data_IF_887632535557
#
_entry.id   IF_887632535557
#
_cell.length_a   1.000
_cell.length_b   1.000
_cell.length_c   1.000
_cell.angle_alpha   90.00
_cell.angle_beta   90.00
_cell.angle_gamma   90.00
#
_symmetry.space_group_name_H-M   'P 1'
#
loop_
_entity.id
_entity.type
_entity.pdbx_description
1 polymer ?
#
# COMPACT_ATOMS: atom_id res chain seq x y z
N UNK A 1 3.75 68.73 -10.30
CA UNK A 1 3.07 68.12 -9.48
C UNK A 1 1.93 67.21 -10.79
N UNK A 2 2.33 65.90 -10.87
CA UNK A 2 2.07 64.69 -10.00
C UNK A 2 1.29 63.94 -10.62
N UNK A 3 2.19 62.69 -11.76
CA UNK A 3 1.89 61.71 -11.77
C UNK A 3 0.77 60.65 -11.21
N UNK A 4 -0.48 60.52 -11.01
CA UNK A 4 -0.70 59.24 -10.46
C UNK A 4 -1.27 58.00 -11.71
N UNK A 5 -0.16 57.31 -11.69
CA UNK A 5 -0.29 56.01 -11.70
C UNK A 5 -0.90 55.09 -10.52
N UNK A 6 -2.19 54.68 -10.75
CA UNK A 6 -2.41 53.39 -9.83
C UNK A 6 -2.31 52.19 -10.35
N UNK A 7 -1.22 51.73 -10.14
CA UNK A 7 -0.75 50.32 -10.03
C UNK A 7 -1.81 49.68 -9.20
N UNK A 8 -2.71 49.11 -9.54
CA UNK A 8 -3.47 47.62 -8.63
C UNK A 8 -2.28 47.06 -8.38
N UNK A 9 -2.05 46.23 -7.18
CA UNK A 9 -1.14 44.82 -7.37
C UNK A 9 -2.48 43.93 -6.90
N UNK A 10 -2.52 42.88 -8.04
CA UNK A 10 -2.92 41.55 -7.97
C UNK A 10 -2.44 41.02 -7.26
N UNK A 11 -2.01 40.98 -5.44
CA UNK A 11 -1.68 39.46 -5.04
C UNK A 11 -2.65 38.34 -5.01
N UNK A 12 -2.66 37.80 -6.53
CA UNK A 12 -2.63 36.36 -6.34
C UNK A 12 -1.68 35.62 -5.45
N UNK A 13 -2.55 35.18 -4.17
CA UNK A 13 -2.31 34.44 -3.48
C UNK A 13 -2.56 33.06 -3.67
N UNK A 14 -1.14 32.11 -4.77
CA UNK A 14 -1.82 30.86 -5.39
C UNK A 14 -1.99 29.99 -3.92
N UNK A 15 -3.30 29.75 -3.50
CA UNK A 15 -4.12 28.88 -3.05
C UNK A 15 -3.40 27.14 -4.04
N UNK A 16 -2.41 26.99 -3.91
CA UNK A 16 -2.33 25.28 -4.16
C UNK A 16 -3.08 24.48 -2.84
N UNK A 17 -4.60 24.64 -3.21
CA UNK A 17 -5.52 23.21 -2.66
C UNK A 17 -4.73 21.86 -3.52
N UNK A 18 -4.09 21.27 -2.92
CA UNK A 18 -4.00 19.95 -3.20
C UNK A 18 -5.13 19.41 -2.99
N UNK A 19 -6.25 19.13 -4.64
CA UNK A 19 -7.08 18.92 -4.54
C UNK A 19 -7.07 16.97 -4.44
N UNK A 20 -7.34 16.72 -3.10
CA UNK A 20 -7.30 15.16 -3.12
C UNK A 20 -8.78 15.30 -2.86
N UNK A 21 -8.98 15.20 -4.68
CA UNK A 21 -10.35 15.03 -5.35
C UNK A 21 -11.10 13.56 -4.70
N UNK A 22 -12.37 13.75 -3.81
CA UNK A 22 -13.10 12.66 -3.47
C UNK A 22 -13.46 12.18 -4.86
N UNK A 23 -13.13 11.74 -5.53
CA UNK A 23 -13.77 10.59 -6.51
C UNK A 23 -14.74 9.21 -5.87
N UNK A 24 -15.54 9.76 -5.71
CA UNK A 24 -16.40 8.60 -5.42
C UNK A 24 -17.20 7.83 -6.80
N UNK A 25 -15.51 7.06 -7.00
CA UNK A 25 -15.97 6.42 -8.63
C UNK A 25 -17.28 5.52 -8.42
N UNK A 26 -18.01 5.49 -9.73
CA UNK A 26 -18.90 4.79 -10.46
C UNK A 26 -19.09 3.19 -9.20
N UNK A 27 -20.13 2.84 -8.93
CA UNK A 27 -19.96 1.34 -8.48
C UNK A 27 -19.83 0.40 -8.96
N UNK A 28 -18.39 -0.18 -8.80
CA UNK A 28 -18.19 -1.71 -9.00
C UNK A 28 -16.92 -1.03 -8.34
N UNK A 29 -16.53 -1.54 -6.85
CA UNK A 29 -15.57 -1.49 -6.45
C UNK A 29 -14.56 -2.68 -6.95
N UNK A 30 -13.36 -2.06 -7.10
CA UNK A 30 -12.07 -3.51 -8.12
C UNK A 30 -11.32 -3.67 -6.50
N UNK A 31 -11.71 -4.71 -6.11
CA UNK A 31 -10.98 -5.15 -5.11
C UNK A 31 -9.80 -5.74 -5.43
N UNK A 32 -8.35 -4.88 -5.08
CA UNK A 32 -6.97 -5.16 -5.46
C UNK A 32 -6.97 -4.55 -6.76
N UNK A 33 -6.30 -3.60 -7.26
CA UNK A 33 -6.19 -3.11 -8.99
C UNK A 33 -4.88 -3.23 -9.34
N UNK A 34 -4.68 -4.00 -9.93
CA UNK A 34 -3.13 -3.39 -10.58
C UNK A 34 -3.24 -3.36 -12.46
N UNK A 35 -2.32 -2.31 -12.76
CA UNK A 35 -2.29 -1.91 -14.22
C UNK A 35 -3.64 -1.40 -14.56
N UNK A 36 -4.84 -0.93 -13.69
CA UNK A 36 -6.01 -0.57 -14.02
C UNK A 36 -6.96 -1.40 -14.05
N UNK A 37 -7.05 -3.02 -13.81
CA UNK A 37 -7.48 -3.91 -13.36
C UNK A 37 -7.50 -4.78 -12.57
N UNK A 38 -9.25 -5.38 -12.35
CA UNK A 38 -9.19 -6.25 -10.95
C UNK A 38 -7.92 -7.47 -11.29
N UNK A 39 -7.10 -7.43 -9.51
CA UNK A 39 -6.79 -8.83 -9.92
C UNK A 39 -7.92 -9.58 -9.09
N UNK A 40 -7.40 -10.58 -10.33
CA UNK A 40 -8.85 -12.33 -9.53
C UNK A 40 -8.13 -13.23 -8.61
N UNK A 41 -9.03 -13.92 -7.98
CA UNK A 41 -8.39 -14.58 -7.10
C UNK A 41 -9.44 -16.39 -7.34
N UNK A 42 -8.60 -16.99 -6.92
CA UNK A 42 -9.14 -18.12 -7.40
C UNK A 42 -9.70 -18.71 -5.71
N UNK A 43 -10.32 -20.17 -6.07
CA UNK A 43 -11.27 -20.58 -4.80
C UNK A 43 -9.77 -21.05 -3.09
N UNK A 44 -8.58 -20.86 -3.28
CA UNK A 44 -7.73 -20.61 -2.88
C UNK A 44 -7.07 -18.99 -2.58
N UNK A 45 -7.65 -18.73 -2.68
CA UNK A 45 -6.61 -17.00 -3.04
C UNK A 45 -5.87 -16.42 -3.93
N UNK A 46 -5.59 -17.57 -4.27
CA UNK A 46 -4.25 -17.16 -4.76
C UNK A 46 -4.67 -16.47 -6.26
N UNK A 47 -3.29 -15.48 -6.44
CA UNK A 47 -4.01 -14.10 -7.43
C UNK A 47 -3.59 -14.90 -9.15
N UNK A 48 -4.41 -14.51 -9.78
CA UNK A 48 -4.86 -14.47 -11.50
C UNK A 48 -4.30 -13.18 -12.06
N UNK A 49 -3.74 -13.20 -12.91
CA UNK A 49 -3.12 -11.91 -13.22
C UNK A 49 -3.67 -11.73 -14.87
N UNK A 50 -4.80 -10.83 -15.59
CA UNK A 50 -4.72 -11.09 -16.93
C UNK A 50 -3.40 -10.56 -17.81
N UNK A 51 -3.10 -10.75 -19.38
CA UNK A 51 -2.12 -10.28 -19.54
C UNK A 51 -1.94 -9.24 -19.67
N UNK A 52 -2.36 -8.02 -19.26
CA UNK A 52 -2.24 -6.39 -19.48
C UNK A 52 -1.02 -6.44 -17.93
N UNK A 53 -2.22 -6.96 -17.07
CA UNK A 53 -1.06 -7.23 -15.82
C UNK A 53 0.13 -7.75 -15.98
N UNK A 54 -0.18 -8.96 -16.23
CA UNK A 54 1.92 -9.36 -16.66
C UNK A 54 2.44 -8.46 -17.59
N UNK A 55 2.26 -8.00 -18.80
CA UNK A 55 2.86 -6.77 -19.36
C UNK A 55 3.20 -5.48 -18.82
N UNK A 56 2.09 -5.24 -17.88
CA UNK A 56 2.26 -3.67 -17.48
C UNK A 56 2.59 -3.51 -16.14
N UNK A 57 3.03 -5.48 -15.24
CA UNK A 57 3.57 -4.89 -13.83
C UNK A 57 4.92 -5.60 -13.69
N UNK A 58 5.68 -5.43 -12.67
CA UNK A 58 6.78 -6.40 -12.59
C UNK A 58 6.59 -7.51 -12.14
N UNK A 59 7.67 -8.53 -12.58
CA UNK A 59 7.43 -9.46 -11.92
C UNK A 59 7.63 -10.27 -10.77
N UNK A 60 8.16 -8.95 -10.18
CA UNK A 60 8.79 -9.24 -8.38
C UNK A 60 7.62 -9.03 -7.83
N UNK A 61 6.70 -8.08 -8.05
CA UNK A 61 5.18 -7.53 -7.59
C UNK A 61 4.41 -8.84 -7.48
N UNK A 62 4.06 -9.22 -8.84
CA UNK A 62 3.23 -10.16 -8.87
C UNK A 62 3.71 -11.71 -8.17
N UNK A 63 4.62 -11.92 -8.52
CA UNK A 63 5.08 -13.32 -7.50
C UNK A 63 5.57 -12.70 -5.74
N UNK A 64 5.33 -11.89 -5.44
CA UNK A 64 5.09 -11.17 -4.13
C UNK A 64 4.23 -11.22 -3.43
N UNK A 65 2.98 -10.84 -4.41
CA UNK A 65 1.84 -11.29 -3.86
C UNK A 65 1.51 -12.39 -4.06
N UNK A 66 1.94 -13.76 -5.20
CA UNK A 66 1.07 -14.94 -5.26
C UNK A 66 1.78 -15.23 -4.08
N UNK A 67 3.28 -15.04 -3.21
CA UNK A 67 4.01 -15.36 -1.86
C UNK A 67 3.08 -15.10 -1.14
N UNK A 68 2.90 -13.79 -0.61
CA UNK A 68 1.75 -13.57 0.61
C UNK A 68 0.48 -14.03 0.45
N UNK A 69 -0.08 -14.34 -0.54
CA UNK A 69 -1.03 -14.98 -0.42
C UNK A 69 -1.26 -16.28 0.11
N UNK A 70 0.23 -17.05 -0.26
CA UNK A 70 0.14 -18.46 0.21
C UNK A 70 0.35 -18.53 2.13
N UNK A 71 0.07 -17.35 2.92
CA UNK A 71 0.53 -17.41 4.09
C UNK A 71 -0.86 -17.12 4.93
N UNK A 72 -1.58 -17.37 5.93
CA UNK A 72 -2.48 -17.51 6.30
C UNK A 72 -2.78 -15.98 6.98
N UNK A 73 -2.21 -14.96 7.32
CA UNK A 73 -2.40 -13.49 7.09
C UNK A 73 -2.82 -12.89 5.83
N UNK A 74 -2.06 -13.76 5.00
CA UNK A 74 -2.31 -13.05 3.14
C UNK A 74 -3.51 -13.17 2.87
N UNK A 75 -4.18 -14.53 3.25
CA UNK A 75 -5.14 -15.40 3.19
C UNK A 75 -6.56 -14.52 3.46
N UNK A 76 -5.99 -14.17 4.80
CA UNK A 76 -7.31 -13.20 5.77
C UNK A 76 -7.04 -12.35 5.47
N UNK A 77 -6.25 -11.20 4.87
CA UNK A 77 -6.34 -9.78 4.94
C UNK A 77 -7.02 -9.59 3.02
N UNK A 78 -6.40 -10.67 1.90
CA UNK A 78 -7.43 -10.83 0.71
C UNK A 78 -8.94 -11.49 1.13
N UNK A 79 -9.18 -12.21 1.43
CA UNK A 79 -10.66 -12.30 2.03
C UNK A 79 -11.87 -11.06 2.42
N UNK A 80 -10.61 -10.34 3.72
CA UNK A 80 -11.30 -9.22 3.85
C UNK A 80 -11.19 -8.06 2.99
N UNK A 81 -10.11 -7.67 1.98
CA UNK A 81 -10.50 -6.57 1.20
C UNK A 81 -10.46 -7.00 -0.37
N UNK A 82 -10.73 -8.36 -0.68
CA UNK A 82 -11.68 -8.85 -1.78
C UNK A 82 -12.84 -8.74 -1.83
N UNK A 83 -13.59 -7.53 -1.34
CA UNK A 83 -15.03 -7.32 -0.93
C UNK A 83 -15.67 -5.80 -1.67
N UNK A 84 -16.51 -5.86 -1.95
CA UNK A 84 -17.14 -4.71 -2.88
C UNK A 84 -17.36 -3.03 -1.87
N UNK A 85 -16.55 -3.25 -0.80
CA UNK A 85 -16.21 -2.22 -0.43
C UNK A 85 -15.17 -1.30 0.05
N UNK A 86 -14.53 -2.45 -0.47
CA UNK A 86 -13.03 -1.62 -0.73
C UNK A 86 -11.97 -1.79 -2.18
N UNK A 87 -11.39 -0.78 -2.49
CA UNK A 87 -10.60 -0.33 -3.41
C UNK A 87 -9.04 -0.46 -2.72
N UNK A 88 -8.41 -1.47 -3.32
CA UNK A 88 -6.46 -1.29 -2.91
C UNK A 88 -6.00 -1.15 -4.29
N UNK A 89 -5.84 -0.04 -4.60
CA UNK A 89 -5.01 0.66 -5.91
C UNK A 89 -3.58 0.70 -6.07
N UNK A 90 -2.95 -0.50 -6.72
CA UNK A 90 -1.74 -0.85 -6.58
C UNK A 90 -1.39 0.11 -7.55
N UNK A 91 -0.06 0.71 -6.85
CA UNK A 91 0.69 1.71 -8.20
C UNK A 91 2.65 1.31 -8.30
N UNK A 92 2.97 0.72 -9.48
CA UNK A 92 4.46 0.49 -8.97
C UNK A 92 5.16 1.92 -9.63
N UNK A 93 6.08 2.29 -8.70
CA UNK A 93 7.06 3.71 -8.36
C UNK A 93 8.33 3.01 -7.85
N UNK A 94 9.24 3.41 -9.19
CA UNK A 94 11.07 2.82 -8.79
C UNK A 94 11.36 4.31 -8.16
N UNK A 95 10.64 5.77 -7.89
CA UNK A 95 11.24 6.57 -7.35
C UNK A 95 11.22 6.61 -5.94
N UNK A 96 10.15 5.70 -5.33
CA UNK A 96 10.07 4.94 -3.95
C UNK A 96 10.84 4.95 -3.32
N UNK A 97 11.28 5.83 -1.99
CA UNK A 97 12.72 5.94 -1.68
C UNK A 97 12.62 4.20 -0.52
N UNK A 98 11.81 3.32 0.03
CA UNK A 98 11.20 1.99 -0.17
C UNK A 98 11.13 1.11 -0.33
N UNK A 99 10.71 0.31 -0.11
CA UNK A 99 10.29 -1.19 -0.80
C UNK A 99 9.02 -1.05 -0.95
N UNK A 100 8.34 -0.38 -0.19
CA UNK A 100 6.56 -0.16 -0.82
C UNK A 100 5.95 1.20 0.42
N UNK A 101 5.28 1.94 0.27
CA UNK A 101 4.20 2.46 0.73
C UNK A 101 2.59 2.74 0.70
N UNK A 102 2.17 2.72 1.97
CA UNK A 102 0.77 3.21 2.29
C UNK A 102 0.15 4.07 2.85
N UNK A 103 0.35 5.00 2.06
CA UNK A 103 -0.02 6.83 2.80
C UNK A 103 -1.69 6.69 2.98
N UNK A 104 -1.59 7.32 4.14
CA UNK A 104 -2.52 7.54 5.41
C UNK A 104 -3.79 8.04 4.43
N UNK A 105 -4.77 7.35 4.05
CA UNK A 105 -6.06 7.82 3.47
C UNK A 105 -6.64 8.99 3.97
N UNK A 106 -7.60 9.59 3.02
CA UNK A 106 -8.19 10.97 2.95
C UNK A 106 -8.99 10.75 4.34
N UNK A 107 -9.64 11.78 5.60
CA UNK A 107 -10.16 11.62 6.47
C UNK A 107 -11.37 11.44 6.15
N UNK A 108 -12.14 11.68 4.88
CA UNK A 108 -13.55 10.81 4.93
C UNK A 108 -13.42 9.06 4.74
N UNK A 109 -12.38 8.64 4.12
CA UNK A 109 -12.30 7.03 4.03
C UNK A 109 -11.87 6.48 5.85
N UNK A 110 -11.58 7.13 6.30
CA UNK A 110 -10.93 7.11 7.65
C UNK A 110 -12.42 7.28 8.84
N UNK A 111 -13.02 8.02 8.65
CA UNK A 111 -14.23 8.29 9.22
C UNK A 111 -15.43 6.72 8.64
N UNK A 112 -15.16 6.70 7.37
CA UNK A 112 -15.95 5.58 7.05
C UNK A 112 -15.87 4.12 7.26
N UNK A 113 -14.67 4.15 8.26
CA UNK A 113 -14.03 2.69 8.45
C UNK A 113 -15.06 1.45 8.79
N UNK A 114 -16.60 1.92 9.53
CA UNK A 114 -17.21 1.32 10.18
C UNK A 114 -18.12 1.02 9.57
N UNK A 115 -18.07 2.08 8.27
CA UNK A 115 -19.67 2.37 7.13
C UNK A 115 -19.33 1.09 6.15
N UNK A 116 -20.40 0.37 6.34
CA UNK A 116 -20.06 -0.51 5.30
C UNK A 116 -21.03 -0.26 3.55
N UNK A 117 -21.98 0.76 3.90
CA UNK A 117 -22.38 1.18 2.81
C UNK A 117 -21.41 2.20 1.88
N UNK A 118 -20.27 2.44 2.34
CA UNK A 118 -19.35 3.37 1.68
C UNK A 118 -17.55 2.68 1.34
N UNK A 119 -17.93 3.14 -0.21
CA UNK A 119 -16.43 2.44 -0.79
C UNK A 119 -15.30 3.30 -0.22
N UNK A 120 -14.15 2.50 0.30
CA UNK A 120 -12.95 2.86 0.87
C UNK A 120 -11.84 2.54 0.46
N UNK A 121 -11.42 3.65 -0.68
CA UNK A 121 -10.29 3.29 -2.00
C UNK A 121 -8.55 3.29 -0.65
N UNK A 122 -7.94 2.81 -0.70
CA UNK A 122 -6.51 2.86 -0.13
C UNK A 122 -5.30 2.78 -1.24
N UNK A 123 -4.17 3.52 -1.41
CA UNK A 123 -3.12 3.11 -2.45
C UNK A 123 -2.22 2.56 -1.30
N UNK A 124 -1.83 1.36 -2.80
CA UNK A 124 -0.29 0.80 -2.35
C UNK A 124 0.16 1.08 -3.27
N UNK A 125 1.61 1.68 -2.96
CA UNK A 125 2.67 2.33 -3.67
C UNK A 125 4.13 0.72 -3.41
N UNK A 126 4.24 0.29 -4.25
CA UNK A 126 5.33 -0.95 -4.57
C UNK A 126 6.77 -0.30 -5.25
N UNK A 127 7.66 -0.61 -4.69
CA UNK A 127 8.80 -0.29 -5.31
C UNK A 127 9.64 -1.89 -5.79
N UNK A 128 9.61 -1.87 -6.93
CA UNK A 128 10.20 -3.85 -7.39
C UNK A 128 11.24 -3.40 -7.75
N UNK A 129 11.89 -2.00 -7.89
CA UNK A 129 13.06 -1.64 -8.34
C UNK A 129 14.17 -1.51 -7.01
N UNK A 130 13.65 -1.65 -5.98
CA UNK A 130 14.51 -1.13 -4.93
C UNK A 130 15.58 -2.30 -4.79
N UNK A 131 16.45 -2.19 -3.69
CA UNK A 131 17.66 -2.90 -4.13
C UNK A 131 18.08 -2.53 -2.47
N UNK A 132 17.61 -3.36 -1.71
CA UNK A 132 17.83 -3.33 -0.46
C UNK A 132 19.69 -3.59 -0.28
N UNK A 133 20.54 -2.90 0.12
CA UNK A 133 22.14 -2.99 0.09
C UNK A 133 22.18 -4.54 1.31
N UNK A 134 22.46 -5.60 0.04
CA UNK A 134 22.78 -6.56 1.15
C UNK A 134 23.88 -6.76 2.20
N UNK A 135 23.86 -6.64 2.87
CA UNK A 135 24.75 -6.99 4.09
C UNK A 135 25.46 -8.30 3.79
N UNK A 136 26.91 -8.30 3.91
CA UNK A 136 27.26 -9.78 4.29
C UNK A 136 26.65 -10.74 5.16
N UNK A 137 25.72 -10.49 6.02
CA UNK A 137 25.41 -11.06 7.14
C UNK A 137 24.25 -11.62 7.18
N UNK A 138 23.35 -12.18 5.98
CA UNK A 138 22.13 -12.61 6.03
C UNK A 138 22.48 -13.70 6.85
N UNK A 139 21.93 -13.43 8.70
CA UNK A 139 22.22 -14.32 9.58
C UNK A 139 20.88 -14.73 9.74
N UNK A 140 20.90 -16.68 10.04
CA UNK A 140 19.61 -17.07 10.33
C UNK A 140 19.37 -16.54 11.78
N UNK A 141 18.16 -16.76 11.86
CA UNK A 141 17.08 -16.45 11.61
C UNK A 141 17.20 -14.99 10.30
N UNK A 142 17.00 -15.38 9.33
CA UNK A 142 17.04 -14.02 8.04
C UNK A 142 16.41 -12.60 8.08
N UNK A 143 16.80 -11.64 8.00
CA UNK A 143 16.50 -10.35 8.76
C UNK A 143 16.27 -9.70 7.04
N UNK A 144 16.56 -10.08 6.06
CA UNK A 144 16.44 -9.63 4.93
C UNK A 144 15.98 -10.69 4.11
N UNK A 145 15.42 -10.29 3.21
CA UNK A 145 14.99 -10.82 2.09
C UNK A 145 15.68 -11.60 0.73
N UNK A 146 15.63 -12.08 0.24
CA UNK A 146 16.64 -13.04 -0.64
C UNK A 146 15.91 -12.56 -1.66
N UNK A 147 15.37 -12.46 -2.21
CA UNK A 147 15.02 -12.06 -3.74
C UNK A 147 14.02 -11.46 -4.25
N UNK A 148 13.97 -11.00 -4.85
CA UNK A 148 12.99 -9.26 -5.45
C UNK A 148 11.18 -10.23 -5.15
N UNK A 149 10.96 -11.36 -5.09
CA UNK A 149 10.01 -11.64 -4.68
C UNK A 149 9.78 -11.73 -3.61
N UNK A 150 10.60 -12.24 -2.39
CA UNK A 150 10.53 -11.94 -1.33
C UNK A 150 10.25 -10.90 -0.41
N UNK A 151 10.92 -9.80 -1.61
CA UNK A 151 10.94 -8.31 -0.90
C UNK A 151 9.69 -7.81 -1.21
N UNK A 152 9.08 -8.16 -2.08
CA UNK A 152 7.59 -8.11 -2.83
C UNK A 152 6.59 -8.30 -2.11
N UNK A 153 7.18 -9.38 -1.48
CA UNK A 153 6.09 -10.72 -0.84
C UNK A 153 6.39 -9.53 0.84
N UNK A 154 7.25 -9.16 1.32
CA UNK A 154 7.36 -8.73 2.54
C UNK A 154 6.85 -6.92 2.38
N UNK A 155 7.12 -6.28 1.14
CA UNK A 155 6.15 -5.36 0.76
C UNK A 155 4.38 -5.29 1.23
N UNK A 156 4.57 -6.28 0.21
CA UNK A 156 2.91 -6.81 0.37
C UNK A 156 2.32 -6.89 1.74
N UNK A 157 3.08 -7.51 2.52
CA UNK A 157 2.71 -7.77 3.80
C UNK A 157 2.73 -6.29 4.93
N UNK A 158 3.50 -6.08 4.84
CA UNK A 158 3.81 -4.25 5.76
C UNK A 158 2.88 -3.69 5.27
N UNK A 159 2.65 -3.04 3.85
CA UNK A 159 1.82 -2.04 3.48
C UNK A 159 0.30 -2.29 3.54
N UNK A 160 -0.19 -3.46 3.68
CA UNK A 160 -1.86 -4.38 3.69
C UNK A 160 -1.93 -4.01 4.90
N UNK A 161 -0.72 -4.33 6.09
CA UNK A 161 -0.93 -4.08 7.36
C UNK A 161 -1.00 -2.70 7.90
N UNK A 162 -1.05 -1.39 7.56
CA UNK A 162 -1.01 -0.05 7.14
C UNK A 162 -2.45 -0.37 7.12
N UNK A 163 -2.73 -0.42 5.70
CA UNK A 163 -4.48 -0.86 5.15
C UNK A 163 -5.40 -1.06 5.87
N UNK A 164 -5.15 -2.13 6.42
CA UNK A 164 -5.55 -2.54 7.62
C UNK A 164 -6.11 -1.98 9.21
N UNK A 165 -5.12 -1.43 9.60
CA UNK A 165 -5.21 -0.58 10.76
C UNK A 165 -6.00 0.84 10.04
N UNK A 166 -5.90 1.50 8.72
CA UNK A 166 -6.74 2.50 8.23
C UNK A 166 -8.06 2.14 8.17
N UNK A 167 -8.18 0.77 7.63
CA UNK A 167 -9.38 0.22 7.80
C UNK A 167 -10.90 -0.39 8.57
N UNK A 168 -9.82 -0.14 10.25
CA UNK A 168 -10.73 0.05 11.36
C UNK A 168 -10.34 1.51 11.55
N UNK A 169 -10.27 2.85 10.87
CA UNK A 169 -10.06 4.02 11.67
C UNK A 169 -9.10 4.57 12.32
N UNK A 170 -8.04 3.55 12.35
CA UNK A 170 -6.76 3.93 12.71
C UNK A 170 -6.10 4.73 12.04
N UNK A 171 -5.83 5.84 12.41
CA UNK A 171 -4.79 7.15 11.60
C UNK A 171 -3.20 6.71 11.88
N UNK A 172 -2.33 7.52 11.28
CA UNK A 172 -0.55 7.33 12.14
C UNK A 172 -0.89 8.68 13.44
N UNK A 173 0.36 8.34 13.92
CA UNK A 173 1.18 7.06 13.57
C UNK A 173 0.59 6.47 14.45
N UNK A 174 0.67 4.74 13.91
CA UNK A 174 0.21 3.25 14.64
C UNK A 174 1.45 2.17 14.12
N UNK A 175 3.03 2.79 14.09
CA UNK A 175 3.95 1.80 13.86
C UNK A 175 4.41 1.09 15.39
N UNK A 176 4.40 2.37 16.09
CA UNK A 176 5.12 2.02 17.25
C UNK A 176 3.94 1.38 18.21
N UNK A 177 2.88 0.75 17.85
CA UNK A 177 1.58 0.34 18.78
C UNK A 177 2.08 -0.93 18.78
N UNK A 178 1.68 -1.24 19.86
CA UNK A 178 1.95 -2.92 20.51
C UNK A 178 1.37 -3.78 19.35
N UNK A 179 0.24 -3.67 18.92
CA UNK A 179 -0.80 -4.44 18.07
C UNK A 179 -0.15 -4.36 16.84
N UNK A 180 0.32 -3.49 16.59
CA UNK A 180 1.05 -3.04 14.83
C UNK A 180 2.05 -4.19 14.76
N UNK A 181 2.91 -4.11 15.96
CA UNK A 181 4.08 -4.70 15.69
C UNK A 181 3.87 -5.96 16.41
N UNK A 182 2.92 -6.44 17.28
CA UNK A 182 2.69 -8.03 17.25
C UNK A 182 2.21 -8.45 15.76
N UNK A 183 1.15 -8.03 15.11
CA UNK A 183 1.09 -8.38 13.94
C UNK A 183 1.74 -8.75 12.22
N UNK A 184 3.06 -7.38 13.10
CA UNK A 184 3.93 -7.64 11.93
C UNK A 184 4.87 -8.91 12.53
N UNK A 185 4.99 -8.78 13.07
CA UNK A 185 6.12 -10.44 13.62
C UNK A 185 5.58 -11.80 13.12
N UNK A 186 3.99 -11.57 13.17
CA UNK A 186 3.42 -12.98 12.86
C UNK A 186 3.66 -13.10 11.24
N UNK A 187 3.41 -11.66 10.59
CA UNK A 187 3.31 -11.73 9.29
C UNK A 187 4.72 -12.39 8.13
N UNK A 188 5.64 -11.06 9.46
CA UNK A 188 7.25 -11.08 9.04
C UNK A 188 7.49 -13.15 9.03
N UNK A 189 7.42 -13.93 10.15
CA UNK A 189 7.51 -15.42 10.21
C UNK A 189 7.46 -16.19 9.06
N UNK A 190 5.95 -15.59 8.68
CA UNK A 190 5.40 -16.63 8.01
C UNK A 190 6.31 -16.44 6.15
N UNK A 191 6.41 -15.60 6.37
CA UNK A 191 7.17 -15.13 5.08
C UNK A 191 9.29 -15.58 5.29
N UNK A 192 9.35 -16.32 6.44
CA UNK A 192 10.44 -17.10 6.58
C UNK A 192 11.30 -15.70 7.14
N UNK A 193 11.01 -14.59 7.77
CA UNK A 193 11.75 -13.16 7.92
C UNK A 193 11.50 -13.02 9.68
N UNK A 194 11.33 -13.90 10.34
CA UNK A 194 11.13 -13.52 11.78
C UNK A 194 11.99 -12.12 12.16
N UNK A 195 12.56 -11.46 12.20
CA UNK A 195 14.19 -10.77 12.61
C UNK A 195 13.54 -9.51 11.61
N UNK A 196 12.82 -9.39 10.48
CA UNK A 196 12.66 -8.32 10.16
C UNK A 196 11.90 -7.29 10.85
N UNK A 197 12.69 -5.97 11.14
CA UNK A 197 11.90 -4.70 11.90
C UNK A 197 10.97 -4.03 10.70
N UNK A 198 9.78 -3.22 11.17
CA UNK A 198 9.11 -2.38 10.79
C UNK A 198 8.81 -1.07 11.58
N UNK A 199 9.72 -0.35 11.58
CA UNK A 199 10.12 1.19 12.25
C UNK A 199 9.52 2.09 11.64
N UNK A 200 9.60 3.35 12.14
CA UNK A 200 9.07 4.25 11.10
C UNK A 200 10.11 4.76 10.39
N UNK A 201 11.91 4.27 9.90
CA UNK A 201 12.61 4.48 9.19
C UNK A 201 12.67 3.65 8.35
N UNK A 202 11.71 2.59 8.42
CA UNK A 202 11.36 1.37 7.47
C UNK A 202 10.19 1.83 5.79
N UNK A 203 10.02 3.12 6.61
CA UNK A 203 8.49 3.70 5.39
C UNK A 203 9.19 4.80 4.53
#
# INVERSE_FOLDING_TARGET
MQSRIAIACFLAIGFFATEASPFIRERNPRAFVLAGERIRFDANLTPQFTDKQINESAEATRAGLAKWASTEHGRRFIARFNRDEYEVLITENWMEEGIGRAPQPGLATLVAAGDHSKIKAYDLILNPTFNIPRSVVNVYPLRQPATPADQMAAAWAGEMLHIYFYSNGISLPHHQRADFQQEWHLMAAELGLPNMPHADDDE
#
